data_IF_060617824772
#
_entry.id   IF_060617824772
#
_cell.length_a   1.000
_cell.length_b   1.000
_cell.length_c   1.000
_cell.angle_alpha   90.00
_cell.angle_beta   90.00
_cell.angle_gamma   90.00
#
_symmetry.space_group_name_H-M   'P 1'
#
loop_
_entity.id
_entity.type
_entity.pdbx_description
1 polymer ?
#
# COMPACT_ATOMS: atom_id res chain seq x y z
N UNK A 1 -42.36 -12.70 40.59
CA UNK A 1 -41.43 -10.91 40.58
C UNK A 1 -39.86 -10.97 40.23
N UNK A 2 -39.68 -10.23 39.22
CA UNK A 2 -38.10 -10.07 38.69
C UNK A 2 -36.86 -10.58 38.45
N UNK A 3 -36.46 -11.44 38.00
CA UNK A 3 -34.62 -10.34 37.88
C UNK A 3 -34.67 -10.47 36.27
N UNK A 4 -34.20 -9.51 35.68
CA UNK A 4 -33.77 -9.25 34.19
C UNK A 4 -32.34 -9.36 34.56
N UNK A 5 -31.70 -9.50 33.28
CA UNK A 5 -30.38 -8.63 33.01
C UNK A 5 -29.21 -9.93 32.79
N UNK A 6 -28.64 -10.19 31.58
CA UNK A 6 -27.35 -10.41 30.96
C UNK A 6 -27.36 -10.38 29.68
N UNK A 7 -27.95 -9.90 28.93
CA UNK A 7 -27.61 -10.26 27.47
C UNK A 7 -26.34 -9.74 27.11
N UNK A 8 -25.03 -10.92 27.08
CA UNK A 8 -23.91 -10.17 26.30
C UNK A 8 -24.52 -10.11 25.09
N UNK A 9 -24.22 -8.15 24.57
CA UNK A 9 -24.02 -7.89 23.62
C UNK A 9 -22.75 -8.11 22.63
N UNK A 10 -22.03 -9.39 22.01
CA UNK A 10 -20.66 -8.98 21.77
C UNK A 10 -20.80 -8.54 20.71
N UNK A 11 -20.77 -7.21 20.35
CA UNK A 11 -20.86 -6.36 19.38
C UNK A 11 -19.35 -6.50 18.53
N UNK A 12 -19.87 -7.83 17.20
CA UNK A 12 -19.20 -8.07 15.96
C UNK A 12 -18.48 -6.68 15.51
N UNK A 13 -17.44 -6.55 16.23
CA UNK A 13 -16.63 -5.79 15.23
C UNK A 13 -16.05 -6.15 14.35
N UNK A 14 -17.29 -5.90 12.84
CA UNK A 14 -16.78 -6.40 11.52
C UNK A 14 -15.44 -5.57 11.02
N UNK A 15 -14.05 -5.68 11.65
CA UNK A 15 -13.19 -4.99 10.76
C UNK A 15 -13.38 -5.53 9.00
N UNK A 16 -14.07 -5.22 8.43
CA UNK A 16 -13.87 -5.60 6.97
C UNK A 16 -12.78 -4.35 6.60
N UNK A 17 -11.72 -4.95 6.50
CA UNK A 17 -10.32 -4.33 5.64
C UNK A 17 -10.74 -3.85 4.29
N UNK A 18 -11.27 -5.51 3.05
CA UNK A 18 -11.70 -5.51 2.20
C UNK A 18 -12.91 -4.88 1.89
N UNK A 19 -12.96 -3.58 2.03
CA UNK A 19 -14.18 -2.72 1.25
C UNK A 19 -14.58 -2.72 0.03
N UNK A 20 -13.18 -3.05 -1.05
CA UNK A 20 -13.80 -3.13 -2.48
C UNK A 20 -12.50 -3.70 -2.53
N UNK A 21 -12.97 -4.94 -2.48
CA UNK A 21 -11.50 -5.79 -2.90
C UNK A 21 -10.62 -5.52 -4.45
N UNK A 22 -11.56 -5.52 -5.21
CA UNK A 22 -11.11 -5.34 -6.66
C UNK A 22 -9.90 -3.95 -6.26
N UNK A 23 -10.38 -2.96 -6.09
CA UNK A 23 -9.32 -1.86 -6.28
C UNK A 23 -8.26 -1.93 -5.11
N UNK A 24 -8.70 -2.48 -4.45
CA UNK A 24 -7.30 -2.85 -3.32
C UNK A 24 -6.52 -3.77 -3.74
N UNK A 25 -6.41 -4.73 -4.58
CA UNK A 25 -5.97 -6.13 -5.13
C UNK A 25 -5.16 -5.08 -6.09
N UNK A 26 -5.70 -4.80 -6.82
CA UNK A 26 -5.19 -4.03 -8.25
C UNK A 26 -4.00 -2.91 -7.97
N UNK A 27 -4.59 -2.13 -6.70
CA UNK A 27 -3.07 -1.54 -6.34
C UNK A 27 -1.88 -2.15 -5.82
N UNK A 28 -2.30 -3.35 -5.05
CA UNK A 28 -1.42 -4.22 -4.48
C UNK A 28 -0.67 -4.56 -5.23
N UNK A 29 -1.21 -5.39 -6.98
CA UNK A 29 -0.43 -5.90 -8.08
C UNK A 29 0.03 -5.19 -8.74
N UNK A 30 -0.10 -3.52 -8.90
CA UNK A 30 0.78 -2.95 -9.48
C UNK A 30 1.89 -2.82 -8.36
N UNK A 31 1.85 -2.23 -7.09
CA UNK A 31 2.88 -2.33 -6.19
C UNK A 31 3.99 -3.66 -6.41
N UNK A 32 3.38 -4.35 -6.47
CA UNK A 32 4.19 -5.82 -6.41
C UNK A 32 5.20 -5.72 -8.04
N UNK A 33 4.24 -5.81 -8.84
CA UNK A 33 4.86 -5.69 -10.35
C UNK A 33 5.86 -4.27 -10.37
N UNK A 34 5.90 -3.16 -9.73
CA UNK A 34 6.61 -1.76 -9.75
C UNK A 34 7.97 -2.23 -8.75
N UNK A 35 7.70 -2.87 -7.45
CA UNK A 35 8.98 -3.72 -6.70
C UNK A 35 10.19 -4.66 -7.53
N UNK A 36 9.02 -6.02 -7.60
CA UNK A 36 9.60 -6.64 -8.64
C UNK A 36 10.52 -6.46 -10.02
N UNK A 37 10.01 -5.40 -10.79
CA UNK A 37 10.24 -4.72 -11.82
C UNK A 37 11.76 -4.06 -11.30
N UNK A 38 11.79 -3.18 -10.20
CA UNK A 38 13.02 -2.33 -9.35
C UNK A 38 13.93 -3.17 -8.64
N UNK A 39 13.55 -4.77 -8.51
CA UNK A 39 14.56 -5.29 -7.84
C UNK A 39 14.99 -6.92 -9.26
N UNK A 40 14.23 -6.70 -9.97
CA UNK A 40 15.13 -7.19 -11.52
C UNK A 40 15.82 -6.25 -11.52
N UNK A 41 16.00 -5.21 -11.96
CA UNK A 41 16.88 -3.77 -12.62
C UNK A 41 17.71 -4.23 -11.75
N UNK A 42 17.94 -3.87 -10.13
CA UNK A 42 18.98 -4.08 -9.11
C UNK A 42 19.37 -4.85 -9.40
N UNK A 43 19.17 -6.20 -9.03
CA UNK A 43 19.81 -7.46 -9.18
C UNK A 43 20.70 -7.98 -10.43
N UNK A 44 20.15 -7.70 -11.55
CA UNK A 44 21.04 -7.41 -12.99
C UNK A 44 21.89 -6.80 -12.91
N UNK A 45 21.85 -5.12 -12.79
CA UNK A 45 23.06 -4.16 -12.88
C UNK A 45 23.76 -4.46 -11.43
N UNK A 46 23.84 -5.36 -10.17
CA UNK A 46 24.71 -6.02 -9.70
C UNK A 46 25.40 -7.27 -9.93
N UNK A 47 24.43 -8.25 -10.83
CA UNK A 47 25.41 -9.31 -11.29
C UNK A 47 26.09 -8.50 -12.49
N UNK A 48 25.83 -7.36 -13.17
CA UNK A 48 26.61 -7.20 -14.41
C UNK A 48 28.35 -6.50 -13.32
N UNK A 49 27.97 -5.31 -12.51
CA UNK A 49 28.86 -5.17 -11.80
C UNK A 49 29.93 -6.62 -10.87
N UNK A 50 29.45 -7.45 -11.14
CA UNK A 50 30.09 -8.68 -10.14
C UNK A 50 31.19 -9.49 -11.24
N UNK A 51 30.35 -9.59 -12.72
CA UNK A 51 31.19 -10.09 -13.54
C UNK A 51 31.80 -8.99 -14.16
N UNK A 52 31.88 -7.46 -13.83
CA UNK A 52 32.89 -6.60 -14.43
C UNK A 52 33.76 -6.81 -13.70
N UNK A 53 34.22 -7.20 -12.05
CA UNK A 53 35.15 -6.82 -11.53
C UNK A 53 36.00 -8.22 -11.59
N UNK A 54 35.47 -9.40 -11.99
CA UNK A 54 35.76 -10.77 -12.21
C UNK A 54 36.86 -10.48 -13.94
N UNK A 55 36.02 -9.83 -14.90
CA UNK A 55 36.32 -9.47 -15.89
C UNK A 55 37.87 -8.85 -15.79
N UNK A 56 37.66 -7.50 -14.69
CA UNK A 56 39.51 -6.86 -14.69
C UNK A 56 40.19 -7.54 -13.98
N UNK A 57 39.65 -8.83 -13.09
CA UNK A 57 40.83 -9.71 -12.13
C UNK A 57 41.82 -10.46 -13.57
N UNK A 58 41.11 -10.85 -14.27
CA UNK A 58 41.33 -11.54 -15.45
C UNK A 58 42.74 -10.86 -16.29
N UNK A 59 42.03 -9.65 -16.81
CA UNK A 59 42.55 -8.72 -17.69
C UNK A 59 43.90 -8.08 -16.79
N UNK A 60 43.74 -8.28 -15.42
CA UNK A 60 45.00 -7.32 -14.77
C UNK A 60 46.12 -8.78 -15.08
N UNK A 61 45.86 -10.05 -15.58
CA UNK A 61 46.91 -11.14 -15.30
C UNK A 61 46.86 -11.96 -14.18
N UNK A 62 45.49 -12.19 -13.25
CA UNK A 62 45.23 -12.93 -12.54
C UNK A 62 45.29 -14.47 -12.79
N UNK A 63 45.72 -15.53 -12.53
CA UNK A 63 45.51 -16.62 -12.97
C UNK A 63 43.79 -17.16 -12.25
N UNK A 64 42.70 -17.92 -12.82
CA UNK A 64 41.17 -18.03 -12.47
C UNK A 64 41.62 -19.07 -10.95
N UNK A 65 42.51 -19.49 -10.46
CA UNK A 65 42.31 -19.81 -9.39
C UNK A 65 42.94 -18.87 -7.96
N UNK A 66 42.90 -17.71 -8.69
CA UNK A 66 43.44 -16.69 -7.36
C UNK A 66 42.93 -16.66 -5.99
N UNK A 67 43.03 -16.77 -5.06
CA UNK A 67 42.56 -16.02 -3.70
C UNK A 67 41.23 -14.83 -4.20
N UNK A 68 41.44 -13.62 -5.18
CA UNK A 68 40.35 -12.99 -5.72
C UNK A 68 40.04 -12.88 -5.80
N UNK A 69 39.44 -14.54 -7.22
CA UNK A 69 38.31 -14.82 -7.94
C UNK A 69 36.96 -15.49 -6.21
N UNK A 70 37.83 -16.45 -5.77
CA UNK A 70 37.63 -17.02 -4.50
C UNK A 70 36.40 -15.63 -3.65
N UNK A 71 37.45 -15.09 -3.35
CA UNK A 71 37.06 -13.87 -2.38
C UNK A 71 35.58 -13.00 -2.91
N UNK A 72 35.48 -12.85 -4.27
CA UNK A 72 34.79 -12.12 -5.31
C UNK A 72 33.33 -13.12 -5.17
N UNK A 73 33.69 -14.85 -5.68
CA UNK A 73 32.90 -15.41 -5.71
C UNK A 73 31.83 -14.98 -3.88
N UNK A 74 32.56 -15.66 -2.99
CA UNK A 74 32.10 -15.33 -1.46
C UNK A 74 31.56 -14.16 -1.63
N UNK A 75 31.91 -13.19 -1.37
CA UNK A 75 31.52 -11.53 -1.75
C UNK A 75 29.76 -11.87 -2.28
N UNK A 76 29.87 -12.15 -3.82
CA UNK A 76 29.00 -12.03 -3.86
C UNK A 76 27.65 -12.83 -3.35
N UNK A 77 27.99 -14.42 -3.06
CA UNK A 77 26.74 -14.60 -2.58
C UNK A 77 26.55 -14.38 -1.09
N UNK A 78 27.27 -13.90 -0.48
CA UNK A 78 27.01 -13.43 0.57
C UNK A 78 25.83 -12.03 0.54
N UNK A 79 25.85 -10.88 -0.63
CA UNK A 79 25.21 -10.05 -0.58
C UNK A 79 24.59 -10.48 -1.67
N UNK A 80 24.29 -11.56 -2.40
CA UNK A 80 22.96 -11.92 -2.81
C UNK A 80 21.69 -12.38 -2.06
N UNK A 81 22.63 -13.54 -1.15
CA UNK A 81 21.51 -13.63 -0.03
C UNK A 81 20.78 -12.68 1.08
N UNK A 82 21.78 -10.78 1.07
CA UNK A 82 21.12 -10.16 1.86
C UNK A 82 20.39 -9.11 1.15
N UNK A 83 20.51 -9.04 -0.40
CA UNK A 83 19.80 -8.51 -1.30
C UNK A 83 17.62 -9.14 -1.61
N UNK A 84 18.56 -10.37 -1.55
CA UNK A 84 16.88 -11.22 -1.71
C UNK A 84 16.47 -11.29 -0.63
N UNK A 85 16.97 -11.14 0.98
CA UNK A 85 16.29 -11.20 2.19
C UNK A 85 15.56 -9.89 1.95
N UNK A 86 16.25 -8.77 1.77
CA UNK A 86 15.66 -7.27 1.62
C UNK A 86 14.82 -7.06 0.82
N UNK A 87 14.39 -7.66 -0.42
CA UNK A 87 13.35 -7.14 -1.26
C UNK A 87 12.33 -8.35 -0.92
N UNK A 88 12.53 -9.66 -0.59
CA UNK A 88 11.16 -10.08 0.03
C UNK A 88 10.44 -9.32 1.17
N UNK A 89 11.84 -9.09 2.44
CA UNK A 89 11.08 -7.68 2.77
C UNK A 89 10.22 -6.68 3.14
N UNK A 90 11.24 -6.28 1.62
CA UNK A 90 10.45 -5.01 0.94
C UNK A 90 8.83 -4.63 0.19
N UNK A 91 8.74 -6.48 -0.40
CA UNK A 91 7.71 -6.69 -0.91
C UNK A 91 6.92 -6.99 0.20
N UNK A 92 6.97 -7.99 1.62
CA UNK A 92 5.79 -7.44 2.33
C UNK A 92 5.42 -6.40 3.08
N UNK A 93 6.53 -5.46 3.26
CA UNK A 93 6.17 -4.23 3.94
C UNK A 93 5.37 -3.38 2.80
N UNK A 94 5.72 -3.33 2.02
CA UNK A 94 4.81 -2.75 0.36
C UNK A 94 3.51 -3.21 0.47
N UNK A 95 2.63 -4.40 0.45
CA UNK A 95 1.66 -4.98 0.10
C UNK A 95 1.05 -4.54 1.61
N UNK A 96 1.44 -4.75 3.39
CA UNK A 96 0.92 -4.18 4.27
C UNK A 96 0.69 -3.02 4.60
N UNK A 97 1.49 -2.22 3.52
CA UNK A 97 1.17 -0.39 3.45
C UNK A 97 0.05 0.11 2.58
N UNK A 98 0.58 -1.21 0.97
CA UNK A 98 -0.51 -0.94 0.25
C UNK A 98 -1.74 -0.84 0.66
N UNK A 99 -2.45 -2.12 1.52
CA UNK A 99 -3.38 -1.79 1.83
C UNK A 99 -3.77 -0.95 2.98
N UNK A 100 -2.76 -1.16 3.80
CA UNK A 100 -3.58 0.06 4.58
C UNK A 100 -3.62 1.31 4.27
N UNK A 101 -3.22 2.02 2.84
CA UNK A 101 -2.96 3.28 2.78
C UNK A 101 -4.68 3.44 2.13
N UNK A 102 -4.67 2.07 1.38
CA UNK A 102 -5.77 1.80 0.36
C UNK A 102 -7.45 1.86 1.11
N UNK A 103 -7.11 1.19 2.63
CA UNK A 103 -8.06 1.03 3.02
C UNK A 103 -8.56 2.45 3.91
N UNK A 104 -7.72 3.42 3.84
CA UNK A 104 -7.59 4.62 4.71
C UNK A 104 -8.72 5.84 3.66
N UNK A 105 -8.08 5.55 2.19
CA UNK A 105 -8.46 6.38 0.78
C UNK A 105 -10.27 5.76 0.49
N UNK A 106 -10.61 4.58 0.71
CA UNK A 106 -12.21 3.87 -0.57
C UNK A 106 -12.98 3.71 0.85
N UNK A 107 -12.64 4.31 2.26
CA UNK A 107 -13.54 4.91 2.85
C UNK A 107 -14.02 5.76 2.79
N UNK A 108 -13.22 7.08 2.91
CA UNK A 108 -13.87 8.14 2.42
C UNK A 108 -14.90 8.41 1.47
N UNK A 109 -14.20 7.71 0.06
CA UNK A 109 -14.50 7.84 -1.39
C UNK A 109 -15.71 6.76 -1.31
N UNK A 110 -16.40 5.36 -0.75
CA UNK A 110 -17.59 5.26 -0.45
C UNK A 110 -18.86 6.00 0.57
N UNK A 111 -18.22 6.30 1.12
CA UNK A 111 -19.11 7.56 2.15
C UNK A 111 -19.75 9.04 1.28
N UNK A 112 -18.63 9.11 0.35
CA UNK A 112 -19.28 10.44 -0.53
C UNK A 112 -20.08 9.92 -1.71
N UNK A 113 -19.97 8.35 -1.76
CA UNK A 113 -20.66 8.09 -3.28
C UNK A 113 -22.13 8.23 -2.39
N UNK A 114 -21.92 7.27 -1.49
CA UNK A 114 -23.29 7.09 -1.10
C UNK A 114 -24.07 8.67 -0.25
N UNK A 115 -23.42 9.46 0.24
CA UNK A 115 -23.42 10.43 0.37
C UNK A 115 -25.07 11.53 -1.12
N UNK A 116 -23.85 11.54 -2.04
CA UNK A 116 -24.69 11.83 -3.03
C UNK A 116 -25.71 10.68 -3.71
N UNK A 117 -25.42 9.81 -3.78
CA UNK A 117 -26.52 8.70 -4.44
C UNK A 117 -27.40 9.54 -3.37
N UNK A 118 -27.91 9.11 -1.92
CA UNK A 118 -28.56 9.87 -1.14
C UNK A 118 -29.30 11.43 -1.44
N UNK A 119 -28.44 12.34 -1.89
CA UNK A 119 -29.28 13.62 -2.21
C UNK A 119 -29.80 13.35 -3.60
N UNK A 120 -29.21 12.98 -4.63
CA UNK A 120 -30.26 12.43 -5.73
C UNK A 120 -31.10 11.45 -5.40
N UNK A 121 -31.38 10.82 -4.52
CA UNK A 121 -32.90 9.97 -4.35
C UNK A 121 -33.78 10.44 -3.87
N UNK A 122 -33.25 11.00 -2.68
CA UNK A 122 -34.39 11.78 -1.41
C UNK A 122 -34.59 12.81 -1.75
N UNK A 123 -33.89 14.12 -2.35
CA UNK A 123 -33.44 15.38 -2.44
C UNK A 123 -33.18 16.00 -1.05
N UNK A 124 -32.77 15.10 -0.11
CA UNK A 124 -32.43 15.67 1.36
C UNK A 124 -30.99 15.60 1.48
N UNK A 125 -30.67 16.77 1.96
CA UNK A 125 -29.13 17.11 2.61
C UNK A 125 -28.99 17.15 4.03
N UNK A 126 -27.81 16.01 4.48
CA UNK A 126 -27.48 15.76 5.18
C UNK A 126 -26.01 16.51 5.67
N UNK A 127 -25.56 16.36 7.00
CA UNK A 127 -24.36 16.96 6.75
C UNK A 127 -23.01 15.50 6.67
N UNK A 128 -22.42 15.61 5.43
CA UNK A 128 -20.97 15.09 5.31
C UNK A 128 -20.12 14.69 6.46
N UNK A 129 -19.92 13.61 6.76
CA UNK A 129 -18.37 13.45 7.74
C UNK A 129 -17.94 12.17 7.71
N UNK A 130 -16.37 12.09 7.69
CA UNK A 130 -15.27 11.17 7.18
C UNK A 130 -15.04 10.84 8.54
N UNK A 131 -14.17 10.06 9.36
CA UNK A 131 -13.59 9.07 10.43
C UNK A 131 -11.82 10.43 10.52
N UNK A 132 -11.89 10.36 11.69
CA UNK A 132 -10.25 11.68 12.10
C UNK A 132 -9.34 11.00 11.30
N UNK A 133 -9.25 9.62 11.23
CA UNK A 133 -7.67 9.54 10.28
C UNK A 133 -7.86 9.17 8.59
N UNK A 134 -9.02 9.67 7.98
CA UNK A 134 -9.10 9.22 6.85
C UNK A 134 -8.48 10.25 5.83
N UNK A 135 -8.16 10.02 5.08
CA UNK A 135 -7.19 10.77 4.23
C UNK A 135 -7.63 12.01 3.29
N UNK A 136 -8.78 12.26 3.46
CA UNK A 136 -9.74 12.96 2.84
C UNK A 136 -10.11 14.35 3.76
N UNK A 137 -10.03 14.31 4.80
CA UNK A 137 -10.89 14.98 6.64
C UNK A 137 -11.52 16.48 6.17
N UNK A 138 -10.33 17.13 5.34
CA UNK A 138 -10.85 18.00 4.94
C UNK A 138 -12.46 18.14 4.19
N UNK A 139 -12.80 17.66 2.66
CA UNK A 139 -13.43 17.81 2.24
C UNK A 139 -15.10 17.41 2.68
N UNK A 140 -15.26 16.64 3.69
CA UNK A 140 -16.74 17.32 4.42
C UNK A 140 -17.22 18.37 4.46
N UNK A 141 -16.16 19.21 5.31
CA UNK A 141 -16.41 20.62 5.71
C UNK A 141 -16.78 21.78 4.24
N UNK A 142 -15.64 21.30 3.41
CA UNK A 142 -15.90 21.67 1.97
C UNK A 142 -17.20 21.98 1.44
N UNK A 143 -17.80 20.40 1.08
CA UNK A 143 -19.10 20.01 0.72
C UNK A 143 -20.10 20.67 1.48
N UNK A 144 -20.32 20.10 2.68
CA UNK A 144 -20.93 20.87 3.35
C UNK A 144 -21.37 22.49 3.16
N UNK A 145 -20.42 23.30 3.24
CA UNK A 145 -20.58 24.69 2.89
C UNK A 145 -20.43 24.98 1.94
N UNK A 146 -20.74 24.27 0.95
CA UNK A 146 -21.16 24.49 -0.70
C UNK A 146 -22.53 24.04 -0.59
N UNK A 147 -23.15 22.75 -0.01
CA UNK A 147 -24.67 22.93 -0.10
C UNK A 147 -25.40 23.88 0.21
N UNK A 148 -24.80 24.27 1.73
CA UNK A 148 -25.14 25.05 2.08
C UNK A 148 -25.49 26.44 1.82
N UNK A 149 -24.44 27.20 0.53
CA UNK A 149 -24.51 28.43 -0.02
C UNK A 149 -25.60 28.08 -1.30
N UNK A 150 -25.76 26.87 -2.08
CA UNK A 150 -26.39 26.26 -2.80
C UNK A 150 -28.24 26.40 -2.17
N UNK A 151 -28.67 25.70 -1.31
CA UNK A 151 -29.53 25.62 -0.07
C UNK A 151 -30.04 27.45 -0.07
N UNK A 152 -29.56 27.82 0.15
CA UNK A 152 -29.63 29.47 0.64
C UNK A 152 -29.73 30.44 -0.85
N UNK A 153 -29.20 30.18 -1.70
CA UNK A 153 -29.29 30.76 -2.85
C UNK A 153 -30.79 30.49 -3.70
N UNK A 154 -31.55 29.17 -3.35
CA UNK A 154 -32.64 28.41 -4.21
C UNK A 154 -33.55 29.18 -3.18
N UNK A 155 -33.65 29.42 -1.63
CA UNK A 155 -35.03 29.83 -1.21
C UNK A 155 -34.91 32.02 -1.79
#
# INVERSE_FOLDING_TARGET
MNNSYESKHISKLRKKYLIEPKFQLMLVLINLLTLLLAAAIFITAFYLAFENLRTMGIASGLPQGDTYFSFIDMQFSLLMKKILFGVGLALLVGCVLTLYLSHKMIGPLLRLRKFFTQIKESGEVTPLCFRKNDYLSDLPAIINQALEVIRKNKK
#
